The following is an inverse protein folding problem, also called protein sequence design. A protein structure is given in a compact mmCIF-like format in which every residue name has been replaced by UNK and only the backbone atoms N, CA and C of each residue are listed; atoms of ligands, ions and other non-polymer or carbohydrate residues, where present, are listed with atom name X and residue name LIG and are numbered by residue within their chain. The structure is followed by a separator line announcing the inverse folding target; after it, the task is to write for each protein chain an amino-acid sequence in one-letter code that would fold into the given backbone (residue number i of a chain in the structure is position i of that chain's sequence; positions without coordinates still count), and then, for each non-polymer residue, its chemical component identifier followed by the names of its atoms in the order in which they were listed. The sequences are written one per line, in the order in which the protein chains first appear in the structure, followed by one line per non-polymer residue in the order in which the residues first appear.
data_IF_463159478921
#
_entry.id   IF_463159478921
#
_cell.length_a   1.000
_cell.length_b   1.000
_cell.length_c   1.000
_cell.angle_alpha   90.00
_cell.angle_beta   90.00
_cell.angle_gamma   90.00
#
_symmetry.space_group_name_H-M   'P 1'
#
loop_
_entity.id
_entity.type
_entity.pdbx_description
1 polymer ?
#
# COMPACT_ATOMS: atom_id res chain seq x y z
N UNK A 1 23.97 -56.00 92.12
CA UNK A 1 24.85 -54.65 91.78
C UNK A 1 25.13 -54.63 90.40
N UNK A 2 24.72 -53.53 89.87
CA UNK A 2 25.11 -53.70 88.50
C UNK A 2 24.03 -54.23 87.60
N UNK A 3 22.66 -53.26 87.24
CA UNK A 3 21.99 -53.50 85.94
C UNK A 3 23.14 -52.70 84.79
N UNK A 4 22.76 -53.31 83.40
CA UNK A 4 22.67 -52.64 82.74
C UNK A 4 21.44 -53.50 81.54
N UNK A 5 20.41 -52.43 81.55
CA UNK A 5 19.46 -52.62 80.68
C UNK A 5 19.69 -52.73 79.01
N UNK A 6 19.50 -53.84 78.30
CA UNK A 6 19.24 -54.27 76.98
C UNK A 6 17.94 -53.63 76.88
N UNK A 7 17.68 -52.34 75.91
CA UNK A 7 16.40 -52.18 75.82
C UNK A 7 16.39 -52.90 74.24
N UNK A 8 14.76 -53.79 75.00
CA UNK A 8 13.86 -54.17 73.73
C UNK A 8 13.94 -53.53 72.05
N UNK A 9 14.70 -53.63 71.50
CA UNK A 9 14.47 -52.90 70.33
C UNK A 9 12.78 -53.61 70.05
N UNK A 10 11.56 -52.42 70.01
CA UNK A 10 10.74 -52.78 69.61
C UNK A 10 10.36 -53.02 68.47
N UNK A 11 10.39 -54.46 67.97
CA UNK A 11 9.99 -54.63 66.24
C UNK A 11 9.02 -53.95 66.08
N UNK A 12 9.09 -53.22 64.39
CA UNK A 12 8.09 -52.61 64.26
C UNK A 12 6.85 -53.58 63.78
N UNK A 13 5.80 -52.99 64.94
CA UNK A 13 4.81 -53.97 65.21
C UNK A 13 3.98 -53.90 63.79
N UNK A 14 3.62 -55.45 62.85
CA UNK A 14 3.48 -55.64 61.89
C UNK A 14 2.28 -54.66 61.00
N UNK A 15 1.10 -53.91 62.51
CA UNK A 15 -0.01 -53.21 61.73
C UNK A 15 0.69 -51.65 61.44
N UNK A 16 1.66 -51.79 61.77
CA UNK A 16 2.49 -50.11 61.25
C UNK A 16 2.80 -50.20 59.55
N UNK A 17 3.81 -51.34 59.92
CA UNK A 17 4.12 -51.45 58.10
C UNK A 17 3.15 -51.83 57.01
N UNK A 18 1.56 -52.15 57.81
CA UNK A 18 0.52 -52.41 56.86
C UNK A 18 -0.13 -50.62 56.87
N UNK A 19 -0.11 -50.38 57.99
CA UNK A 19 -1.15 -49.03 57.69
C UNK A 19 0.33 -47.73 56.33
N UNK A 20 0.94 -48.05 57.07
CA UNK A 20 2.23 -47.24 55.86
C UNK A 20 2.27 -47.68 54.78
N UNK A 21 1.99 -48.97 54.40
CA UNK A 21 1.76 -49.29 52.56
C UNK A 21 0.23 -49.02 52.53
N UNK A 22 -1.01 -49.11 53.01
CA UNK A 22 -2.03 -48.58 52.70
C UNK A 22 -2.22 -46.94 52.36
N UNK A 23 -1.64 -46.23 53.14
CA UNK A 23 -1.64 -44.85 53.39
C UNK A 23 -0.65 -44.48 51.66
N UNK A 24 0.56 -45.63 51.29
CA UNK A 24 1.22 -45.68 49.93
C UNK A 24 0.47 -45.87 49.00
N UNK A 25 -0.72 -46.86 48.81
CA UNK A 25 -1.34 -47.25 47.89
C UNK A 25 -2.29 -46.30 48.12
N UNK A 26 -3.05 -45.93 48.88
CA UNK A 26 -4.23 -44.31 48.54
C UNK A 26 -3.43 -43.21 47.72
N UNK A 27 -2.23 -42.94 48.13
CA UNK A 27 -1.51 -41.60 47.38
C UNK A 27 -1.11 -41.86 46.23
N UNK A 28 -0.78 -43.63 45.91
CA UNK A 28 -0.37 -43.35 44.56
C UNK A 28 -2.00 -43.71 43.60
N UNK A 29 -3.07 -44.11 43.99
CA UNK A 29 -4.15 -44.35 43.65
C UNK A 29 -4.76 -42.91 43.65
N UNK A 30 -4.34 -41.57 44.59
CA UNK A 30 -5.02 -40.21 44.36
C UNK A 30 -3.62 -39.40 42.93
N UNK A 31 -3.11 -40.18 43.16
CA UNK A 31 -1.74 -39.28 42.32
C UNK A 31 -2.07 -40.01 40.77
N UNK A 32 -2.45 -41.49 40.75
CA UNK A 32 -2.88 -41.85 39.20
C UNK A 32 -4.33 -41.07 38.99
N UNK A 33 -5.10 -40.87 40.00
CA UNK A 33 -6.62 -39.87 39.95
C UNK A 33 -6.63 -38.41 39.22
N UNK A 34 -5.26 -37.92 39.97
CA UNK A 34 -4.81 -36.37 39.63
C UNK A 34 -4.08 -36.37 38.05
N UNK A 35 -3.26 -37.73 37.75
CA UNK A 35 -2.88 -37.52 36.21
C UNK A 35 -3.91 -37.51 35.68
N UNK A 36 -4.55 -38.57 35.37
CA UNK A 36 -5.79 -38.88 34.55
C UNK A 36 -6.54 -37.62 34.43
N UNK A 37 -6.86 -36.85 35.72
CA UNK A 37 -7.77 -35.79 34.95
C UNK A 37 -6.79 -34.95 34.67
N UNK A 38 -5.60 -34.58 34.51
CA UNK A 38 -4.63 -33.58 34.29
C UNK A 38 -4.41 -34.14 32.89
N UNK A 39 -4.35 -35.39 32.25
CA UNK A 39 -4.64 -35.60 31.14
C UNK A 39 -5.59 -34.98 30.39
N UNK A 40 -7.25 -36.02 30.85
CA UNK A 40 -8.01 -35.34 29.97
C UNK A 40 -8.35 -33.65 29.88
N UNK A 41 -7.66 -33.47 30.69
CA UNK A 41 -7.89 -31.75 30.69
C UNK A 41 -6.91 -31.27 29.74
N UNK A 42 -5.91 -31.82 29.94
CA UNK A 42 -4.81 -31.19 28.63
C UNK A 42 -5.30 -31.39 26.92
N UNK A 43 -5.84 -32.92 26.90
CA UNK A 43 -6.61 -33.25 25.87
C UNK A 43 -7.87 -32.11 25.54
N UNK A 44 -8.55 -32.03 26.26
CA UNK A 44 -9.76 -31.21 26.44
C UNK A 44 -8.83 -29.20 25.79
N UNK A 45 -8.00 -29.24 26.74
CA UNK A 45 -6.82 -27.99 25.93
C UNK A 45 -6.74 -28.05 24.80
N UNK A 46 -6.02 -29.13 24.39
CA UNK A 46 -5.51 -28.69 22.96
C UNK A 46 -6.86 -28.86 21.36
N UNK A 47 -7.45 -29.93 22.02
CA UNK A 47 -8.46 -29.77 21.19
C UNK A 47 -9.18 -28.28 21.16
N UNK A 48 -9.13 -27.53 22.26
CA UNK A 48 -10.28 -26.45 22.02
C UNK A 48 -9.02 -25.30 21.16
N UNK A 49 -8.24 -25.65 21.34
CA UNK A 49 -7.02 -24.46 20.40
C UNK A 49 -6.97 -25.20 19.29
N UNK A 50 -7.50 -26.35 18.70
CA UNK A 50 -7.25 -26.57 17.31
C UNK A 50 -8.61 -25.92 16.31
N UNK A 51 -9.59 -26.37 17.56
CA UNK A 51 -11.10 -26.37 17.02
C UNK A 51 -11.24 -24.30 16.56
N UNK A 52 -10.59 -23.54 17.86
CA UNK A 52 -10.65 -22.25 17.52
C UNK A 52 -9.71 -22.13 16.48
N UNK A 53 -8.42 -22.80 16.65
CA UNK A 53 -7.86 -22.69 15.34
C UNK A 53 -8.13 -22.64 13.62
N UNK A 54 -8.63 -23.80 13.93
CA UNK A 54 -9.66 -24.09 12.30
C UNK A 54 -10.40 -22.82 12.09
N UNK A 55 -11.73 -22.14 13.35
CA UNK A 55 -12.80 -21.79 13.33
C UNK A 55 -11.98 -20.22 12.47
N UNK A 56 -10.68 -19.53 13.39
CA UNK A 56 -9.74 -18.34 12.88
C UNK A 56 -9.68 -18.72 11.18
N UNK A 57 -9.39 -19.63 11.34
CA UNK A 57 -8.72 -19.97 9.66
C UNK A 57 -9.82 -20.06 8.75
N UNK A 58 -11.03 -20.44 8.96
CA UNK A 58 -12.06 -20.44 8.04
C UNK A 58 -12.65 -19.14 8.16
N UNK A 59 -12.53 -18.41 9.11
CA UNK A 59 -13.11 -16.82 9.36
C UNK A 59 -12.27 -16.18 8.17
N UNK A 60 -11.11 -16.39 8.28
CA UNK A 60 -10.32 -15.27 7.48
C UNK A 60 -10.28 -15.83 6.07
N UNK A 61 -10.37 -17.17 5.88
CA UNK A 61 -11.01 -17.50 4.72
C UNK A 61 -12.47 -16.37 3.88
N UNK A 62 -13.51 -16.54 4.64
CA UNK A 62 -14.75 -16.47 4.52
C UNK A 62 -14.35 -14.69 4.15
N UNK A 63 -13.60 -13.79 4.86
CA UNK A 63 -13.71 -12.49 5.02
C UNK A 63 -12.94 -12.28 3.62
N UNK A 64 -11.87 -12.97 3.22
CA UNK A 64 -11.25 -13.05 1.30
C UNK A 64 -12.07 -13.09 0.40
N UNK A 65 -13.06 -14.09 0.53
CA UNK A 65 -13.79 -14.56 -0.42
C UNK A 65 -14.71 -13.52 -0.62
N UNK A 66 -15.05 -12.97 0.77
CA UNK A 66 -16.61 -11.41 0.67
C UNK A 66 -16.26 -10.29 -0.11
N UNK A 67 -14.48 -10.19 0.13
CA UNK A 67 -13.76 -9.27 -0.63
C UNK A 67 -14.09 -9.62 -1.88
N UNK A 68 -13.81 -10.62 -2.29
CA UNK A 68 -12.97 -10.95 -4.27
C UNK A 68 -14.63 -11.21 -4.51
N UNK A 69 -15.74 -11.52 -3.73
CA UNK A 69 -17.09 -11.48 -4.72
C UNK A 69 -17.18 -9.74 -4.74
N UNK A 70 -17.16 -8.69 -3.52
CA UNK A 70 -17.13 -7.70 -3.62
C UNK A 70 -16.45 -6.93 -4.69
N UNK A 71 -15.51 -6.74 -5.07
CA UNK A 71 -14.44 -6.42 -6.15
C UNK A 71 -15.24 -6.51 -7.34
N UNK A 72 -15.53 -8.54 -7.48
CA UNK A 72 -16.18 -8.93 -8.50
C UNK A 72 -17.64 -8.31 -8.77
N UNK A 73 -17.93 -7.58 -7.91
CA UNK A 73 -19.42 -7.08 -7.78
C UNK A 73 -19.11 -5.75 -8.35
N UNK A 74 -18.35 -4.80 -7.75
CA UNK A 74 -17.97 -3.31 -8.22
C UNK A 74 -17.64 -3.41 -9.65
N UNK A 75 -16.47 -4.34 -10.35
CA UNK A 75 -16.37 -4.23 -11.95
C UNK A 75 -17.29 -4.74 -12.86
N UNK A 76 -18.34 -5.85 -12.28
CA UNK A 76 -19.64 -6.42 -12.98
C UNK A 76 -20.04 -4.71 -13.29
N UNK A 77 -20.60 -3.99 -12.07
CA UNK A 77 -21.21 -2.44 -11.94
C UNK A 77 -20.38 -1.34 -13.13
N UNK A 78 -19.45 -1.14 -13.12
CA UNK A 78 -18.30 -0.51 -13.56
C UNK A 78 -18.08 -0.88 -15.52
N UNK A 79 -18.34 -2.28 -15.29
CA UNK A 79 -18.32 -2.74 -17.19
C UNK A 79 -20.21 -2.41 -17.72
N UNK A 80 -20.59 -2.43 -16.34
CA UNK A 80 -21.98 -2.08 -16.75
C UNK A 80 -22.26 -0.67 -17.35
N UNK A 81 -21.63 0.23 -16.59
CA UNK A 81 -21.92 1.47 -16.46
C UNK A 81 -21.40 2.07 -18.17
N UNK A 82 -20.39 1.59 -18.24
CA UNK A 82 -19.24 1.91 -19.39
C UNK A 82 -20.08 1.35 -20.83
N UNK A 83 -20.95 0.23 -20.57
CA UNK A 83 -21.31 -0.12 -22.13
C UNK A 83 -22.70 0.74 -21.73
N UNK A 84 -23.49 1.28 -21.13
CA UNK A 84 -24.54 2.44 -21.11
C UNK A 84 -24.04 3.43 -21.21
N UNK A 85 -22.96 4.05 -21.09
CA UNK A 85 -22.36 5.41 -21.69
C UNK A 85 -21.78 5.18 -23.04
N UNK A 86 -21.53 4.17 -23.59
CA UNK A 86 -20.87 3.59 -24.77
C UNK A 86 -22.08 3.58 -25.90
N UNK A 87 -23.44 3.28 -25.21
CA UNK A 87 -24.55 3.47 -26.19
C UNK A 87 -25.56 4.82 -25.77
N UNK A 88 -24.95 5.78 -25.15
CA UNK A 88 -25.68 6.90 -25.36
C UNK A 88 -25.04 7.63 -26.23
N UNK A 89 -23.27 7.62 -26.10
CA UNK A 89 -22.65 8.40 -26.91
C UNK A 89 -22.67 7.74 -28.72
N UNK A 90 -23.10 6.65 -28.55
CA UNK A 90 -23.31 6.60 -29.82
C UNK A 90 -25.01 6.58 -30.35
N UNK A 91 -25.72 6.87 -29.41
CA UNK A 91 -27.56 7.43 -29.97
C UNK A 91 -26.75 9.06 -30.38
N UNK A 92 -26.16 9.61 -29.12
CA UNK A 92 -25.48 11.21 -29.32
C UNK A 92 -24.99 11.59 -30.72
N UNK A 93 -24.33 10.13 -31.51
CA UNK A 93 -23.73 10.52 -32.69
C UNK A 93 -24.69 10.24 -33.85
N UNK A 94 -25.85 9.73 -33.60
CA UNK A 94 -26.94 9.46 -34.34
C UNK A 94 -28.08 10.65 -34.20
N UNK A 95 -28.03 11.31 -33.48
CA UNK A 95 -28.83 12.69 -33.20
C UNK A 95 -27.82 13.62 -33.98
N UNK A 96 -26.90 14.05 -33.50
CA UNK A 96 -25.67 14.77 -33.42
C UNK A 96 -25.84 14.97 -35.40
N UNK A 97 -25.94 13.83 -36.08
CA UNK A 97 -25.89 13.90 -37.99
C UNK A 97 -27.36 15.00 -38.60
N UNK A 98 -27.83 15.39 -37.37
CA UNK A 98 -29.02 16.35 -38.46
C UNK A 98 -28.64 18.05 -38.19
N UNK A 99 -27.60 18.40 -38.06
CA UNK A 99 -27.11 19.74 -37.97
C UNK A 99 -25.88 19.97 -38.72
N UNK A 100 -25.84 20.91 -39.74
CA UNK A 100 -24.97 21.94 -40.57
C UNK A 100 -23.58 20.88 -41.30
N UNK A 101 -23.96 20.70 -42.48
CA UNK A 101 -22.70 20.30 -43.06
C UNK A 101 -21.75 21.85 -43.08
N UNK A 102 -20.55 21.46 -43.35
CA UNK A 102 -19.57 22.25 -43.41
C UNK A 102 -17.84 21.47 -43.36
N UNK A 103 -17.38 21.40 -44.46
CA UNK A 103 -15.57 21.96 -44.74
C UNK A 103 -14.79 20.84 -44.09
N UNK A 104 -14.00 19.66 -44.90
CA UNK A 104 -12.89 18.87 -44.66
C UNK A 104 -12.12 19.03 -43.61
N UNK A 105 -11.39 18.77 -43.05
CA UNK A 105 -10.08 17.85 -42.37
C UNK A 105 -9.52 16.67 -42.54
N UNK A 106 -8.55 16.01 -42.94
CA UNK A 106 -8.55 14.52 -42.62
C UNK A 106 -7.93 14.42 -41.77
N UNK A 107 -8.77 13.09 -40.51
CA UNK A 107 -8.44 12.63 -39.18
C UNK A 107 -7.84 10.95 -39.51
N UNK A 108 -7.01 10.63 -39.87
CA UNK A 108 -5.93 9.87 -39.98
C UNK A 108 -6.72 8.90 -38.58
N UNK A 109 -7.15 7.24 -39.09
CA UNK A 109 -7.58 6.17 -38.38
C UNK A 109 -6.39 6.50 -37.43
N UNK A 110 -5.81 6.74 -36.49
CA UNK A 110 -4.43 6.59 -35.53
C UNK A 110 -4.63 4.94 -34.76
N UNK A 111 -5.05 4.15 -34.84
CA UNK A 111 -3.92 2.77 -34.03
C UNK A 111 -4.42 2.58 -33.00
N UNK A 112 -5.27 1.86 -33.31
CA UNK A 112 -5.89 0.90 -32.20
C UNK A 112 -4.85 0.37 -31.28
N UNK A 113 -4.01 0.50 -30.84
CA UNK A 113 -2.62 -0.31 -30.12
C UNK A 113 -1.77 0.41 -29.50
N UNK A 114 -1.98 0.39 -28.05
CA UNK A 114 -1.16 0.58 -26.88
C UNK A 114 -1.40 0.02 -25.69
N UNK A 115 -2.19 -0.64 -25.55
CA UNK A 115 -2.44 -1.05 -23.82
C UNK A 115 -2.26 -2.88 -24.01
N UNK A 116 -2.60 -3.21 -24.92
CA UNK A 116 -2.22 -5.17 -25.11
C UNK A 116 -0.94 -5.54 -24.69
N UNK A 117 -0.13 -4.70 -23.99
CA UNK A 117 1.25 -4.82 -23.69
C UNK A 117 1.60 -4.88 -22.45
N UNK A 118 0.47 -4.51 -21.74
CA UNK A 118 0.75 -4.32 -20.09
C UNK A 118 0.63 -5.49 -19.79
N UNK A 119 -0.63 -6.64 -20.25
CA UNK A 119 -1.05 -7.69 -19.12
C UNK A 119 -0.90 -8.96 -20.44
N UNK A 120 0.62 -8.82 -20.98
CA UNK A 120 1.50 -10.21 -21.75
C UNK A 120 1.32 -11.14 -20.69
N UNK A 121 0.54 -12.00 -20.54
CA UNK A 121 0.30 -13.25 -19.70
C UNK A 121 1.48 -14.36 -19.30
N UNK A 122 2.84 -14.20 -20.19
CA UNK A 122 4.14 -13.65 -20.27
C UNK A 122 4.62 -13.46 -18.56
N UNK A 123 3.96 -12.11 -17.72
CA UNK A 123 4.67 -11.59 -16.80
C UNK A 123 3.93 -12.11 -15.34
N UNK A 124 2.21 -12.50 -15.73
CA UNK A 124 1.63 -13.29 -15.25
C UNK A 124 2.44 -14.99 -14.59
N UNK A 125 2.71 -15.49 -15.93
CA UNK A 125 3.08 -16.95 -15.27
C UNK A 125 4.78 -16.88 -14.87
N UNK A 126 5.13 -16.51 -14.60
CA UNK A 126 5.97 -16.01 -13.42
C UNK A 126 5.66 -15.92 -12.26
N UNK A 127 4.97 -14.86 -11.75
CA UNK A 127 4.23 -15.04 -10.71
C UNK A 127 3.53 -15.85 -9.92
N UNK A 128 2.47 -16.59 -10.80
CA UNK A 128 2.08 -18.01 -10.75
C UNK A 128 3.08 -19.07 -11.25
N UNK A 129 4.18 -19.28 -10.12
CA UNK A 129 5.24 -20.56 -10.57
C UNK A 129 4.62 -21.64 -11.69
N UNK A 130 5.21 -21.33 -12.45
CA UNK A 130 5.35 -21.82 -13.89
C UNK A 130 6.39 -23.51 -13.68
N UNK A 131 5.30 -24.21 -13.07
CA UNK A 131 5.42 -25.71 -13.10
C UNK A 131 5.39 -26.27 -14.24
N UNK A 132 6.91 -26.05 -14.86
CA UNK A 132 6.73 -27.12 -16.30
C UNK A 132 7.99 -28.28 -14.85
N UNK A 133 7.44 -29.41 -15.50
CA UNK A 133 7.93 -30.73 -15.05
C UNK A 133 8.99 -31.43 -15.91
N UNK A 134 10.07 -31.78 -14.78
CA UNK A 134 11.03 -32.85 -15.45
C UNK A 134 11.90 -33.49 -14.24
N UNK A 135 11.66 -34.38 -13.77
CA UNK A 135 13.11 -35.41 -12.89
C UNK A 135 12.50 -35.04 -11.55
N UNK A 136 12.07 -36.18 -10.66
CA UNK A 136 12.13 -36.72 -9.40
C UNK A 136 13.59 -36.66 -8.86
N UNK A 137 13.96 -36.65 -7.28
CA UNK A 137 14.57 -37.98 -6.68
C UNK A 137 16.17 -37.18 -6.02
N UNK A 138 16.04 -35.66 -6.78
CA UNK A 138 16.99 -34.89 -5.66
C UNK A 138 16.77 -33.80 -4.79
N UNK A 139 15.48 -33.51 -5.10
CA UNK A 139 14.82 -32.38 -4.91
C UNK A 139 14.51 -31.35 -3.48
N UNK A 140 14.84 -32.40 -2.29
CA UNK A 140 13.93 -31.85 -1.18
C UNK A 140 14.56 -31.20 -0.18
N UNK A 141 15.96 -31.15 -0.40
CA UNK A 141 16.43 -30.08 0.33
C UNK A 141 17.16 -28.77 0.21
N UNK A 142 17.36 -28.95 -0.75
CA UNK A 142 17.33 -27.46 -1.74
C UNK A 142 16.31 -26.98 -2.31
N UNK A 143 15.46 -27.26 -2.30
CA UNK A 143 13.92 -26.64 -2.56
C UNK A 143 13.37 -26.03 -1.29
N UNK A 144 13.60 -26.23 -0.28
CA UNK A 144 13.33 -25.95 0.84
C UNK A 144 13.89 -24.24 0.92
N UNK A 145 15.50 -24.75 0.64
CA UNK A 145 15.93 -23.23 1.02
C UNK A 145 15.49 -22.50 -0.15
N UNK A 146 15.84 -22.47 -1.64
CA UNK A 146 15.30 -22.11 -2.23
C UNK A 146 14.10 -21.06 -2.05
N UNK A 147 12.85 -21.97 -1.90
CA UNK A 147 11.63 -21.55 -1.25
C UNK A 147 11.63 -20.57 0.01
N UNK A 148 12.39 -21.03 0.58
CA UNK A 148 12.42 -20.20 2.19
C UNK A 148 13.10 -18.47 1.64
N UNK A 149 14.09 -18.62 0.96
CA UNK A 149 14.86 -17.90 0.03
C UNK A 149 14.18 -16.50 -0.30
N UNK A 150 12.90 -17.25 -1.16
CA UNK A 150 12.59 -16.84 -1.92
C UNK A 150 10.88 -16.29 -1.63
N UNK A 151 10.81 -17.08 -0.35
CA UNK A 151 9.85 -16.25 0.59
C UNK A 151 10.11 -15.13 1.21
N UNK A 152 11.25 -15.26 1.86
CA UNK A 152 12.22 -14.50 2.09
C UNK A 152 12.62 -12.84 1.41
N UNK A 153 12.77 -12.89 0.21
CA UNK A 153 12.52 -12.50 -0.78
C UNK A 153 11.21 -11.46 -1.39
N UNK A 154 10.49 -12.32 -1.47
CA UNK A 154 9.27 -12.20 -1.46
C UNK A 154 8.37 -11.03 -0.45
N UNK A 155 8.79 -11.43 0.99
CA UNK A 155 8.56 -10.33 2.00
C UNK A 155 9.54 -9.43 2.39
N UNK A 156 10.27 -9.43 1.44
CA UNK A 156 11.39 -7.97 1.42
C UNK A 156 10.78 -7.25 0.28
N UNK A 157 10.41 -7.70 -0.77
CA UNK A 157 10.16 -6.57 -1.87
C UNK A 157 8.72 -6.31 -1.39
N UNK A 158 7.95 -7.04 -0.80
CA UNK A 158 6.15 -7.01 -0.44
C UNK A 158 5.98 -6.20 0.83
N UNK A 159 7.34 -5.87 2.09
CA UNK A 159 8.07 -4.41 2.61
C UNK A 159 8.09 -3.35 1.69
N UNK A 160 8.97 -3.42 0.62
CA UNK A 160 9.61 -1.93 0.18
C UNK A 160 8.32 -1.78 -0.75
N UNK A 161 7.58 -2.57 -1.39
CA UNK A 161 6.23 -1.77 -2.04
C UNK A 161 5.37 -1.38 -1.38
N UNK A 162 5.19 -1.73 -0.16
CA UNK A 162 4.56 -1.33 1.45
C UNK A 162 4.51 0.19 1.43
N UNK A 163 6.37 0.25 1.90
CA UNK A 163 7.00 1.83 1.63
C UNK A 163 6.81 2.58 0.93
N UNK A 164 6.70 2.07 -0.71
CA UNK A 164 6.99 2.87 -1.52
C UNK A 164 5.19 3.46 -1.49
N UNK A 165 4.64 2.48 -1.44
CA UNK A 165 2.77 3.18 -1.44
C UNK A 165 2.69 3.97 -0.38
N UNK A 166 3.27 3.85 1.09
CA UNK A 166 2.66 4.69 1.86
C UNK A 166 3.73 5.92 1.90
N UNK A 167 4.87 6.35 0.99
CA UNK A 167 5.55 7.12 0.45
C UNK A 167 4.79 8.00 -0.39
N UNK A 168 4.31 7.28 -1.47
CA UNK A 168 3.07 7.86 -2.56
C UNK A 168 1.74 8.66 -1.87
N UNK A 169 1.31 7.87 -1.01
CA UNK A 169 0.17 8.45 0.20
C UNK A 169 0.82 10.34 0.98
N UNK A 170 1.61 9.62 1.43
CA UNK A 170 2.56 11.27 1.80
C UNK A 170 2.40 12.20 0.75
N UNK A 171 3.38 11.98 -0.10
CA UNK A 171 3.38 12.39 -1.04
C UNK A 171 2.13 13.47 -1.85
N UNK A 172 1.05 12.56 -2.34
CA UNK A 172 -0.16 12.95 -3.01
C UNK A 172 -0.74 13.65 -1.85
N UNK A 173 -1.27 13.52 -0.58
CA UNK A 173 -1.13 14.65 0.93
C UNK A 173 -0.42 15.81 0.56
N UNK A 174 0.55 15.84 0.69
CA UNK A 174 1.60 16.99 0.04
C UNK A 174 1.14 17.99 -1.25
N UNK A 175 0.89 17.49 -2.45
CA UNK A 175 0.46 17.51 -3.33
C UNK A 175 -1.15 18.82 -3.10
N UNK A 176 -1.70 17.69 -2.58
CA UNK A 176 -3.09 17.92 -2.43
C UNK A 176 -3.29 18.97 -1.41
N UNK A 177 -2.72 19.11 -0.39
CA UNK A 177 -2.66 20.53 0.55
C UNK A 177 -2.40 21.71 -0.30
N UNK A 178 -0.90 21.40 -0.95
CA UNK A 178 -0.40 22.65 -1.40
C UNK A 178 -1.31 23.03 -2.68
N UNK A 179 -2.09 22.17 -3.21
CA UNK A 179 -3.04 22.46 -4.22
C UNK A 179 -4.54 23.63 -3.71
N UNK A 180 -4.40 22.67 -2.42
CA UNK A 180 -5.58 23.72 -1.61
C UNK A 180 -5.46 24.97 -1.01
N UNK A 181 -3.84 24.95 -0.70
CA UNK A 181 -3.62 26.26 0.01
C UNK A 181 -3.58 26.85 -1.50
N UNK A 182 -2.83 26.94 -2.67
CA UNK A 182 -3.07 27.41 -4.08
C UNK A 182 -4.36 27.77 -4.66
N UNK A 183 -5.31 27.61 -4.29
CA UNK A 183 -6.57 27.82 -4.56
C UNK A 183 -7.22 28.55 -3.61
N UNK A 184 -6.57 28.60 -2.53
CA UNK A 184 -7.42 29.49 -1.45
C UNK A 184 -6.66 31.05 -1.95
N UNK A 185 -5.59 30.87 -2.15
CA UNK A 185 -4.67 32.32 -2.38
C UNK A 185 -5.33 32.92 -3.84
N UNK A 186 -5.69 31.83 -5.09
CA UNK A 186 -6.70 32.70 -5.97
C UNK A 186 -7.60 33.23 -5.96
N UNK A 187 -8.31 32.54 -5.01
CA UNK A 187 -9.70 33.02 -4.63
C UNK A 187 -9.57 34.36 -3.64
N UNK A 188 -8.62 34.07 -2.45
CA UNK A 188 -8.57 35.41 -1.86
C UNK A 188 -7.88 36.36 -2.95
N UNK A 189 -7.34 36.02 -3.62
CA UNK A 189 -6.67 37.47 -4.66
C UNK A 189 -7.78 38.06 -5.57
N UNK A 190 -8.83 37.11 -6.02
CA UNK A 190 -9.78 37.57 -6.59
C UNK A 190 -10.64 38.32 -6.19
N UNK A 191 -10.67 38.33 -4.53
CA UNK A 191 -11.60 39.05 -3.55
C UNK A 191 -10.87 40.47 -3.28
N UNK A 192 -9.89 41.26 -3.72
CA UNK A 192 -9.18 42.28 -3.71
C UNK A 192 -8.15 42.08 -2.04
N UNK A 193 -8.06 41.46 -1.92
CA UNK A 193 -8.17 41.48 -0.21
C UNK A 193 -5.84 42.19 -0.10
N UNK A 194 -5.08 42.07 0.72
CA UNK A 194 -4.29 42.60 0.53
C UNK A 194 -3.18 41.87 0.12
N UNK A 195 -3.03 42.21 -1.35
CA UNK A 195 -1.59 41.51 -2.18
C UNK A 195 -0.83 41.26 -1.79
N UNK A 196 -0.19 41.80 -0.41
CA UNK A 196 1.64 41.52 0.65
C UNK A 196 1.12 40.08 0.99
N UNK A 197 0.19 39.88 1.78
CA UNK A 197 0.12 37.93 2.08
C UNK A 197 -0.14 37.32 1.24
N UNK A 198 -0.77 37.62 -0.14
CA UNK A 198 -0.99 36.60 -1.34
C UNK A 198 0.26 36.44 -1.58
N UNK A 199 1.33 36.82 -1.79
CA UNK A 199 2.78 36.86 -2.29
C UNK A 199 3.85 36.08 -1.75
N UNK A 200 3.08 36.40 -0.21
CA UNK A 200 4.36 35.62 0.66
C UNK A 200 4.14 33.66 0.88
N UNK A 201 2.60 33.78 0.67
CA UNK A 201 1.86 32.71 0.71
C UNK A 201 2.36 31.75 0.00
N UNK A 202 2.42 32.36 -1.35
CA UNK A 202 2.43 31.88 -2.51
C UNK A 202 4.32 31.68 -2.73
N UNK A 203 5.07 32.27 -1.87
CA UNK A 203 6.60 32.01 -2.04
C UNK A 203 6.81 30.94 -0.51
N UNK A 204 5.49 30.54 0.15
CA UNK A 204 5.49 29.58 0.97
C UNK A 204 5.57 28.25 0.14
N UNK A 205 4.31 28.48 -0.57
CA UNK A 205 3.74 27.11 -1.38
C UNK A 205 4.93 27.14 -2.50
N UNK A 206 5.77 27.20 -3.22
CA UNK A 206 6.58 27.24 -3.90
C UNK A 206 8.25 26.67 -3.66
N UNK A 207 8.15 27.07 -1.89
CA UNK A 207 9.55 26.71 -1.49
C UNK A 207 9.30 25.04 -1.10
N UNK A 208 7.74 24.64 -0.19
CA UNK A 208 7.73 23.66 -0.01
C UNK A 208 7.65 22.94 -1.14
N UNK A 209 6.68 23.36 -2.18
CA UNK A 209 6.88 22.52 -3.44
C UNK A 209 8.19 21.97 -4.25
N UNK A 210 9.22 22.57 -3.97
CA UNK A 210 10.66 22.37 -3.79
C UNK A 210 11.37 21.30 -3.14
N UNK A 211 10.61 21.39 -2.21
CA UNK A 211 11.29 20.23 -1.02
C UNK A 211 10.76 18.93 -1.64
N UNK A 212 9.22 18.87 -1.83
CA UNK A 212 8.76 17.47 -2.50
C UNK A 212 9.38 17.37 -3.60
N UNK A 213 9.69 17.82 -4.55
CA UNK A 213 10.27 18.02 -6.18
C UNK A 213 11.39 17.21 -5.40
N UNK A 214 12.59 17.89 -4.79
CA UNK A 214 13.54 17.40 -4.02
C UNK A 214 13.75 16.08 -3.14
N UNK A 215 12.64 15.41 -3.02
CA UNK A 215 12.18 14.21 -2.39
C UNK A 215 11.90 13.52 -3.50
N UNK A 216 10.99 13.70 -4.13
CA UNK A 216 10.87 12.56 -5.71
C UNK A 216 12.24 12.53 -6.56
N UNK A 217 12.71 13.47 -6.55
CA UNK A 217 14.21 12.88 -7.01
C UNK A 217 15.15 12.30 -6.46
N UNK A 218 14.73 12.14 -4.88
CA UNK A 218 16.01 11.38 -4.37
C UNK A 218 15.50 9.79 -4.07
N UNK A 219 13.97 9.61 -4.32
CA UNK A 219 13.48 8.45 -4.18
C UNK A 219 13.46 7.24 -5.44
N UNK A 220 15.05 7.37 -5.82
CA UNK A 220 15.67 6.30 -6.79
C UNK A 220 15.36 5.05 -5.75
N UNK A 221 14.77 3.95 -6.54
CA UNK A 221 15.27 2.30 -6.21
C UNK A 221 16.68 2.30 -7.08
N UNK A 222 17.74 2.37 -5.90
CA UNK A 222 18.89 1.40 -6.77
C UNK A 222 18.77 0.30 -7.22
N UNK A 223 19.33 0.25 -8.18
CA UNK A 223 18.81 -1.46 -9.44
C UNK A 223 19.23 -2.49 -8.51
N UNK A 224 18.31 -3.17 -8.84
CA UNK A 224 18.57 -4.72 -8.39
C UNK A 224 18.08 -5.95 -9.86
N UNK A 225 19.54 -5.52 -10.66
CA UNK A 225 19.23 -6.75 -11.55
C UNK A 225 20.16 -7.39 -11.25
N UNK A 226 20.30 -8.09 -10.60
CA UNK A 226 20.89 -9.16 -9.94
C UNK A 226 21.65 -10.02 -11.88
N UNK A 227 22.90 -10.37 -11.43
CA UNK A 227 23.03 -11.18 -12.73
C UNK A 227 22.48 -12.35 -13.13
N UNK A 228 22.40 -12.70 -14.36
CA UNK A 228 22.20 -14.12 -15.13
C UNK A 228 22.61 -13.55 -16.29
N UNK A 229 23.64 -14.15 -16.78
CA UNK A 229 24.10 -14.49 -17.89
C UNK A 229 23.57 -13.90 -19.92
N UNK A 230 22.80 -13.56 -20.44
CA UNK A 230 23.27 -13.61 -21.88
C UNK A 230 23.54 -12.36 -22.41
N UNK A 231 24.36 -11.77 -22.89
CA UNK A 231 24.74 -12.22 -24.15
C UNK A 231 23.96 -11.18 -25.52
N UNK A 232 24.66 -10.37 -25.51
CA UNK A 232 24.35 -9.34 -26.95
C UNK A 232 22.84 -9.06 -26.92
N UNK A 233 22.40 -7.71 -26.32
CA UNK A 233 21.80 -6.65 -26.77
C UNK A 233 22.57 -5.08 -26.68
N UNK A 234 23.73 -4.60 -27.34
CA UNK A 234 23.65 -3.20 -27.22
C UNK A 234 22.05 -2.30 -27.11
N UNK A 235 21.97 -1.37 -26.96
CA UNK A 235 20.59 0.01 -27.00
C UNK A 235 19.58 -0.45 -26.25
N UNK A 236 19.67 0.39 -24.81
CA UNK A 236 18.98 1.39 -24.47
C UNK A 236 19.29 1.01 -22.74
N UNK A 237 19.90 1.83 -22.26
CA UNK A 237 20.43 2.59 -21.19
C UNK A 237 19.36 3.46 -20.70
N UNK A 238 18.30 3.39 -20.69
CA UNK A 238 17.31 4.37 -20.29
C UNK A 238 16.79 3.72 -18.91
N UNK A 239 17.75 4.46 -17.84
CA UNK A 239 17.24 3.89 -16.10
C UNK A 239 15.59 4.22 -16.27
N UNK A 240 14.96 3.12 -15.79
CA UNK A 240 13.56 2.82 -15.88
C UNK A 240 13.12 3.46 -14.84
N UNK A 241 13.09 4.99 -15.04
CA UNK A 241 12.18 5.60 -14.02
C UNK A 241 11.20 5.21 -13.23
N UNK A 242 10.87 5.11 -12.10
CA UNK A 242 9.34 4.72 -11.64
C UNK A 242 8.52 5.46 -12.28
N UNK A 243 7.49 5.02 -12.97
CA UNK A 243 6.21 5.90 -13.49
C UNK A 243 5.63 6.42 -12.26
N UNK A 244 5.50 6.30 -11.02
CA UNK A 244 4.62 6.95 -10.03
C UNK A 244 5.72 8.13 -9.40
N UNK A 245 6.99 7.94 -9.74
CA UNK A 245 8.06 9.14 -9.51
C UNK A 245 8.06 10.13 -10.37
N UNK A 246 7.97 9.81 -11.60
CA UNK A 246 7.63 10.66 -12.75
C UNK A 246 6.41 11.20 -12.81
N UNK A 247 5.02 11.07 -12.52
CA UNK A 247 4.24 11.36 -11.99
C UNK A 247 3.68 12.22 -11.62
N UNK A 248 4.80 12.11 -9.94
CA UNK A 248 4.76 12.74 -8.87
C UNK A 248 5.76 14.30 -9.13
N UNK A 249 6.61 14.25 -10.28
CA UNK A 249 6.91 15.17 -10.53
C UNK A 249 6.94 16.07 -11.35
N UNK A 250 5.86 15.48 -12.59
CA UNK A 250 5.31 16.58 -13.01
C UNK A 250 4.19 17.06 -12.26
N UNK A 251 3.28 16.36 -11.37
CA UNK A 251 2.20 16.99 -10.40
C UNK A 251 3.04 18.40 -10.15
N UNK A 252 3.91 18.16 -9.21
CA UNK A 252 4.44 19.37 -8.40
C UNK A 252 5.41 20.66 -9.27
N UNK A 253 5.85 20.11 -10.68
CA UNK A 253 6.63 21.28 -11.68
C UNK A 253 5.15 21.76 -12.14
N UNK A 254 3.70 21.36 -12.13
CA UNK A 254 2.83 22.07 -12.54
C UNK A 254 2.24 22.81 -11.28
N UNK A 255 2.46 22.45 -10.21
CA UNK A 255 1.90 23.32 -9.22
C UNK A 255 2.87 24.68 -8.61
N UNK A 256 4.10 24.60 -8.88
CA UNK A 256 5.38 25.55 -9.07
C UNK A 256 4.89 26.63 -10.43
N UNK A 257 4.70 26.05 -11.35
CA UNK A 257 4.12 26.88 -12.47
C UNK A 257 3.26 27.36 -12.10
N UNK A 258 1.82 26.99 -11.54
CA UNK A 258 0.44 27.64 -11.24
C UNK A 258 0.94 28.69 -10.37
N UNK A 259 1.69 28.47 -9.22
CA UNK A 259 2.20 29.76 -8.16
C UNK A 259 2.73 30.71 -9.09
N UNK A 260 3.54 30.79 -9.93
CA UNK A 260 4.28 31.44 -10.82
C UNK A 260 3.60 32.33 -11.44
N UNK A 261 2.92 31.92 -11.88
CA UNK A 261 1.73 32.45 -12.97
C UNK A 261 0.67 33.70 -12.07
N UNK A 262 0.08 33.05 -11.13
CA UNK A 262 -0.48 33.79 -10.01
C UNK A 262 0.29 34.71 -8.99
N UNK A 263 1.72 34.87 -9.20
CA UNK A 263 2.76 35.75 -8.80
C UNK A 263 2.26 37.01 -9.47
N UNK A 264 2.69 36.28 -10.90
CA UNK A 264 2.89 37.30 -11.95
C UNK A 264 1.37 37.88 -12.19
N UNK A 265 0.43 37.50 -11.83
CA UNK A 265 -1.03 38.01 -12.25
C UNK A 265 -1.09 38.83 -10.97
N UNK A 266 -0.40 38.98 -9.66
CA UNK A 266 -0.94 39.82 -8.36
C UNK A 266 0.00 41.17 -8.64
N UNK A 267 1.07 40.45 -9.43
CA UNK A 267 2.39 41.30 -9.37
C UNK A 267 1.76 42.91 -10.28
N UNK A 268 1.34 42.18 -11.89
CA UNK A 268 0.79 42.91 -12.53
C UNK A 268 -0.68 43.91 -12.17
N UNK A 269 -0.96 43.23 -11.27
CA UNK A 269 -2.64 44.00 -10.82
C UNK A 269 -2.11 45.32 -9.52
N UNK A 270 -0.96 45.05 -9.65
CA UNK A 270 -0.68 46.52 -8.72
C UNK A 270 0.71 47.05 -9.42
N UNK A 271 0.57 46.95 -10.74
CA UNK A 271 1.05 47.98 -11.43
C UNK A 271 -0.07 48.66 -12.06
N UNK A 272 -1.12 48.15 -12.43
CA UNK A 272 -2.50 49.15 -12.76
C UNK A 272 -3.16 50.12 -11.87
N UNK A 273 -2.81 49.44 -10.53
CA UNK A 273 -3.16 50.77 -9.60
C UNK A 273 -2.91 51.91 -9.33
N UNK A 274 -1.33 51.65 -9.85
CA UNK A 274 -0.63 53.17 -9.47
C UNK A 274 -0.93 53.87 -10.62
N UNK A 275 -1.01 53.58 -11.81
CA UNK A 275 -1.62 54.30 -13.16
C UNK A 275 -2.55 55.48 -13.25
N UNK A 276 -3.52 54.72 -12.53
CA UNK A 276 -4.82 55.34 -12.38
C UNK A 276 -4.76 56.52 -10.96
N UNK A 277 -3.81 56.83 -9.95
CA UNK A 277 -3.48 57.23 -9.53
C UNK A 277 -2.99 58.87 -10.09
N UNK A 278 -1.73 58.19 -10.69
CA UNK A 278 -1.24 59.44 -11.38
C UNK A 278 -1.94 60.03 -12.57
N UNK A 279 -2.87 59.69 -13.03
CA UNK A 279 -3.76 60.11 -14.45
C UNK A 279 -4.72 61.61 -13.27
N UNK A 280 -5.06 61.54 -12.10
CA UNK A 280 -5.98 62.18 -11.04
C UNK A 280 -5.55 63.18 -10.72
N UNK A 281 -4.44 63.97 -10.60
CA UNK A 281 -3.72 65.07 -10.53
C UNK A 281 -2.61 65.79 -11.03
N UNK A 282 -3.07 65.87 -12.45
CA UNK A 282 -2.84 67.02 -13.25
C UNK A 282 -3.90 67.82 -13.70
N UNK A 283 -5.66 67.82 -13.49
CA UNK A 283 -6.12 68.43 -13.70
C UNK A 283 -7.00 69.58 -12.91
N UNK A 284 -6.02 70.09 -12.35
CA UNK A 284 -6.22 70.95 -11.01
C UNK A 284 -5.62 72.56 -11.19
N UNK A 285 -5.57 72.94 -12.46
CA UNK A 285 -4.72 74.28 -12.48
C UNK A 285 -4.97 75.15 -13.64
N UNK A 286 -6.29 75.68 -14.02
CA UNK A 286 -6.19 76.88 -14.72
C UNK A 286 -7.77 77.98 -14.59
N UNK A 287 -7.74 79.30 -14.12
CA UNK A 287 -9.00 79.70 -14.04
C UNK A 287 -9.56 79.95 -12.63
#
# INVERSE_FOLDING_TARGET
MFQDDDPDLPAPSASETVATSEALALALQEKVAALLLLSQQEERHLLERNVNAALQKKVEELQRNLLQVKALMELAQLKQERYMLQEKISQDKIQGKQSGEIAERRIVPEKDGKLKNLLKKSYLTRWVGGSDGSNADAHHHYEKTTHHMDFARMRIENASLKESLESMEHLLSSVRRLRITLLKVKDSAAAKTENGMHVEALNQVIAEANLVKTALSGSLPVSWSAETDQLYSEINDNEKVDFVSAAGLEMVELLIFAAQILKAQISNNKGRDKDIVSEGQLGGSIA
#
